data_IF_364090613582
#
_entry.id   IF_364090613582
#
_cell.length_a   1.000
_cell.length_b   1.000
_cell.length_c   1.000
_cell.angle_alpha   90.00
_cell.angle_beta   90.00
_cell.angle_gamma   90.00
#
_symmetry.space_group_name_H-M   'P 1'
#
loop_
_entity.id
_entity.type
_entity.pdbx_description
1 polymer ?
#
# COMPACT_ATOMS: atom_id res chain seq x y z
N UNK A 1 -4.86 -22.24 -8.68
CA UNK A 1 -4.53 -20.88 -7.53
C UNK A 1 -3.28 -21.21 -6.29
N UNK A 2 -1.99 -21.25 -6.35
CA UNK A 2 -1.26 -21.92 -5.43
C UNK A 2 -1.38 -21.73 -3.48
N UNK A 3 -1.24 -22.32 -2.73
CA UNK A 3 -1.05 -22.07 -1.56
C UNK A 3 -0.15 -21.06 -1.11
N UNK A 4 -0.05 -20.20 0.04
CA UNK A 4 0.77 -19.42 0.18
C UNK A 4 2.33 -20.74 0.70
N UNK A 5 3.52 -20.31 0.58
CA UNK A 5 5.23 -20.83 1.39
C UNK A 5 5.26 -19.70 2.09
N UNK A 6 6.52 -20.31 3.08
CA UNK A 6 7.68 -19.66 3.79
C UNK A 6 8.54 -18.66 3.06
N UNK A 7 8.71 -17.93 3.18
CA UNK A 7 9.02 -16.38 2.51
C UNK A 7 8.47 -15.98 1.26
N UNK A 8 7.55 -16.48 1.30
CA UNK A 8 6.52 -15.57 0.30
C UNK A 8 6.35 -14.25 0.34
N UNK A 9 6.48 -13.47 -0.29
CA UNK A 9 6.07 -11.79 0.33
C UNK A 9 5.04 -11.79 -0.60
N UNK A 10 4.19 -10.68 0.39
CA UNK A 10 2.44 -10.33 0.44
C UNK A 10 2.42 -8.76 0.61
N UNK A 11 1.81 -8.40 0.50
CA UNK A 11 1.12 -7.00 0.60
C UNK A 11 -0.22 -6.55 0.51
N UNK A 12 -0.74 -5.62 1.13
CA UNK A 12 -2.09 -5.56 1.44
C UNK A 12 -1.97 -3.60 1.47
N UNK A 13 -3.48 -2.84 0.87
CA UNK A 13 -3.28 -2.02 0.62
C UNK A 13 -4.73 -1.65 1.60
N UNK A 14 -4.51 -0.14 1.94
CA UNK A 14 -5.79 0.72 2.28
C UNK A 14 -5.87 1.81 2.48
N UNK A 15 -7.10 2.16 1.77
CA UNK A 15 -7.18 3.68 1.70
C UNK A 15 -8.63 3.82 3.13
N UNK A 16 -8.03 5.45 3.46
CA UNK A 16 -8.69 6.00 4.51
C UNK A 16 -9.12 7.58 4.34
N UNK A 17 -10.41 7.14 3.81
CA UNK A 17 -10.75 8.78 3.48
C UNK A 17 -11.02 9.15 2.45
N UNK A 18 -10.87 11.14 2.17
CA UNK A 18 -11.29 11.15 1.15
C UNK A 18 -10.17 12.28 0.23
N UNK A 19 -9.14 12.06 0.90
CA UNK A 19 -7.74 12.88 0.65
C UNK A 19 -6.78 11.23 -0.83
N UNK A 20 -7.50 10.32 -1.18
CA UNK A 20 -7.39 9.73 -1.58
C UNK A 20 -6.10 8.82 -2.13
N UNK A 21 -5.59 8.87 -0.54
CA UNK A 21 -4.17 7.85 -0.60
C UNK A 21 -4.33 5.79 -0.71
N UNK A 22 -3.22 5.54 -1.37
CA UNK A 22 -3.40 4.17 -0.77
C UNK A 22 -2.21 3.81 -0.16
N UNK A 23 -2.38 3.31 1.13
CA UNK A 23 -1.30 2.93 2.13
C UNK A 23 -1.08 1.60 1.22
N UNK A 24 0.39 1.21 0.83
CA UNK A 24 0.26 0.01 0.91
C UNK A 24 1.60 -0.63 2.27
N UNK A 25 1.19 -1.86 2.85
CA UNK A 25 1.65 -2.67 3.67
C UNK A 25 2.49 -3.65 3.01
N UNK A 26 3.53 -4.02 3.12
CA UNK A 26 4.13 -5.09 3.30
C UNK A 26 4.81 -6.41 4.07
N UNK A 27 4.45 -7.13 3.99
CA UNK A 27 5.05 -8.54 4.83
C UNK A 27 5.64 -9.53 4.19
N UNK A 28 6.23 -10.29 4.83
CA UNK A 28 6.67 -12.01 4.23
C UNK A 28 6.00 -13.06 5.29
N UNK A 29 5.92 -13.93 4.62
CA UNK A 29 5.11 -15.91 5.69
C UNK A 29 6.29 -16.19 5.86
N UNK A 30 6.26 -16.11 7.44
CA UNK A 30 7.07 -16.61 8.50
C UNK A 30 6.90 -17.94 8.82
N UNK A 31 5.97 -18.03 9.14
CA UNK A 31 5.51 -19.77 9.74
C UNK A 31 4.04 -20.24 9.07
N UNK A 32 3.69 -21.65 8.56
CA UNK A 32 2.38 -21.99 8.31
C UNK A 32 2.14 -22.99 9.54
N UNK A 33 0.65 -23.11 9.13
CA UNK A 33 0.15 -23.98 10.04
C UNK A 33 -0.95 -25.25 9.07
N UNK A 34 -1.66 -26.21 9.50
CA UNK A 34 -2.32 -26.49 8.44
C UNK A 34 -3.91 -25.69 7.89
N UNK A 35 -3.91 -24.37 8.23
CA UNK A 35 -5.24 -23.90 7.97
C UNK A 35 -4.64 -22.18 7.47
N UNK A 36 -3.26 -22.02 8.40
CA UNK A 36 -3.18 -20.54 8.29
C UNK A 36 -1.67 -20.43 7.86
N UNK A 37 -1.51 -19.26 7.26
CA UNK A 37 0.15 -18.43 7.03
C UNK A 37 0.29 -17.39 7.97
N UNK A 38 1.14 -17.14 8.75
CA UNK A 38 1.77 -16.29 9.36
C UNK A 38 2.37 -15.44 9.16
N UNK A 39 2.37 -14.19 8.99
CA UNK A 39 3.41 -13.21 8.47
C UNK A 39 4.26 -12.62 9.77
N UNK A 40 5.62 -12.29 9.30
CA UNK A 40 6.56 -11.20 10.03
C UNK A 40 5.80 -10.44 10.75
N UNK A 41 5.19 -9.15 10.46
CA UNK A 41 4.46 -8.66 11.26
C UNK A 41 3.17 -9.25 12.07
N UNK A 42 3.12 -10.40 11.87
CA UNK A 42 2.32 -11.18 13.14
C UNK A 42 0.79 -11.02 12.07
N UNK A 43 0.36 -10.84 11.50
CA UNK A 43 -0.47 -11.05 10.61
C UNK A 43 -0.83 -12.77 10.39
N UNK A 44 -2.65 -13.11 10.52
CA UNK A 44 -2.53 -14.11 10.18
C UNK A 44 -3.53 -14.47 9.05
N UNK A 45 -3.35 -15.39 7.89
CA UNK A 45 -4.23 -15.49 7.17
C UNK A 45 -4.72 -16.63 6.88
N UNK A 46 -5.63 -16.64 6.20
CA UNK A 46 -6.05 -18.27 5.78
C UNK A 46 -5.47 -18.82 4.64
N UNK A 47 -4.56 -19.90 4.59
CA UNK A 47 -3.70 -20.77 3.70
C UNK A 47 -4.55 -21.27 2.63
N UNK A 48 -5.69 -20.26 2.03
CA UNK A 48 -6.14 -20.85 0.79
C UNK A 48 -6.59 -20.15 0.03
N UNK A 49 -6.33 -19.46 -1.34
CA UNK A 49 -6.41 -18.67 -1.91
C UNK A 49 -7.68 -18.31 -2.29
N UNK A 50 -8.73 -17.11 -2.38
CA UNK A 50 -9.76 -16.41 -3.01
C UNK A 50 -9.51 -15.37 -4.10
N UNK A 51 -10.22 -15.39 -4.69
CA UNK A 51 -10.34 -14.32 -5.97
C UNK A 51 -10.85 -13.29 -5.02
N UNK A 52 -10.30 -11.83 -4.87
CA UNK A 52 -10.80 -11.00 -4.02
C UNK A 52 -12.05 -10.05 -5.40
N UNK A 53 -12.51 -9.67 -5.05
CA UNK A 53 -14.01 -9.04 -5.52
C UNK A 53 -14.08 -7.59 -5.70
N UNK A 54 -12.30 -7.39 -4.97
CA UNK A 54 -12.76 -5.90 -4.96
C UNK A 54 -10.97 -5.93 -6.07
N UNK A 55 -9.94 -6.74 -6.12
CA UNK A 55 -8.58 -6.23 -7.05
C UNK A 55 -8.81 -7.08 -8.34
N UNK A 56 -9.60 -8.28 -8.22
CA UNK A 56 -9.92 -8.97 -9.38
C UNK A 56 -8.69 -9.84 -9.11
N UNK A 57 -7.71 -9.91 -8.25
CA UNK A 57 -6.86 -10.98 -8.01
C UNK A 57 -6.74 -11.86 -7.21
N UNK A 58 -5.98 -13.06 -7.01
CA UNK A 58 -5.43 -14.04 -5.66
C UNK A 58 -5.30 -13.33 -4.38
N UNK A 59 -6.17 -13.49 -3.38
CA UNK A 59 -6.20 -13.08 -2.32
C UNK A 59 -6.21 -13.69 -1.11
N UNK A 60 -5.81 -13.42 -0.42
CA UNK A 60 -5.41 -14.33 1.26
C UNK A 60 -6.06 -13.87 2.07
N UNK A 61 -7.44 -14.03 3.13
CA UNK A 61 -8.19 -13.29 3.50
C UNK A 61 -7.80 -13.03 4.98
N UNK A 62 -7.79 -12.29 6.18
CA UNK A 62 -6.62 -12.12 6.88
C UNK A 62 -7.59 -13.32 8.51
N UNK A 63 -7.59 -13.52 8.88
CA UNK A 63 -8.62 -14.49 10.16
C UNK A 63 -8.81 -13.26 11.00
N UNK A 64 -10.43 -13.82 10.88
CA UNK A 64 -11.39 -13.21 11.60
C UNK A 64 -11.65 -11.92 10.97
N UNK A 65 -11.23 -11.14 9.91
CA UNK A 65 -11.46 -10.37 9.14
C UNK A 65 -11.35 -10.74 7.52
N UNK A 66 -12.49 -10.92 7.38
CA UNK A 66 -12.93 -11.95 5.80
C UNK A 66 -12.51 -10.75 4.74
N UNK A 67 -13.00 -9.38 5.29
CA UNK A 67 -13.00 -8.43 4.34
C UNK A 67 -11.68 -7.96 3.89
N UNK A 68 -10.59 -8.17 4.60
CA UNK A 68 -9.44 -7.68 4.08
C UNK A 68 -8.79 -9.14 3.34
N UNK A 69 -7.70 -8.45 2.64
CA UNK A 69 -6.82 -9.25 1.81
C UNK A 69 -5.92 -9.05 1.60
N UNK A 70 -4.81 -9.94 1.84
CA UNK A 70 -3.06 -9.60 1.39
C UNK A 70 -2.95 -10.82 0.04
N UNK A 71 -2.09 -9.92 -0.59
CA UNK A 71 -1.69 -10.68 -2.28
C UNK A 71 -0.52 -10.94 -2.38
N UNK A 72 0.23 -11.54 -3.35
CA UNK A 72 1.62 -11.80 -3.38
C UNK A 72 2.07 -10.31 -3.89
N UNK A 73 3.36 -10.08 -3.47
CA UNK A 73 4.10 -9.12 -4.38
C UNK A 73 4.43 -9.44 -5.77
N UNK A 74 3.61 -8.58 -6.75
CA UNK A 74 4.14 -8.01 -7.42
C UNK A 74 5.47 -6.82 -7.80
N UNK A 75 6.12 -6.85 -9.01
CA UNK A 75 6.89 -6.03 -9.60
C UNK A 75 5.64 -4.30 -9.58
N UNK A 76 4.80 -4.54 -10.05
CA UNK A 76 3.88 -3.50 -10.29
C UNK A 76 3.37 -3.13 -8.63
N UNK A 77 2.80 -4.07 -7.73
CA UNK A 77 2.75 -3.91 -6.88
C UNK A 77 4.09 -2.94 -6.05
N UNK A 78 4.65 -3.07 -6.20
CA UNK A 78 6.37 -2.64 -5.69
C UNK A 78 6.31 -1.49 -6.47
N UNK A 79 6.03 -1.07 -7.87
CA UNK A 79 6.05 0.32 -8.27
C UNK A 79 4.48 1.44 -8.25
N UNK A 80 3.73 0.78 -7.83
CA UNK A 80 2.43 1.65 -7.40
C UNK A 80 2.78 1.90 -6.10
N UNK A 81 2.88 1.42 -5.05
CA UNK A 81 3.45 1.57 -3.50
C UNK A 81 4.93 2.74 -3.53
N UNK A 82 5.78 2.67 -4.39
CA UNK A 82 6.62 3.63 -4.72
C UNK A 82 5.97 5.33 -5.07
N UNK A 83 5.64 5.19 -6.01
CA UNK A 83 4.51 6.25 -6.66
C UNK A 83 3.43 6.93 -5.17
N UNK A 84 2.82 5.70 -4.52
CA UNK A 84 2.04 6.85 -3.91
C UNK A 84 2.41 7.16 -2.75
N UNK A 85 3.77 6.39 -1.87
CA UNK A 85 4.46 7.15 -0.80
C UNK A 85 5.09 8.02 -1.33
N UNK A 86 5.52 8.59 -2.76
CA UNK A 86 5.97 10.13 -2.90
C UNK A 86 4.91 10.90 -3.08
N UNK A 87 3.45 10.46 -3.68
CA UNK A 87 2.88 11.53 -3.20
C UNK A 87 2.01 11.88 -1.58
N UNK A 88 2.44 10.52 -0.98
CA UNK A 88 2.42 10.91 0.94
C UNK A 88 3.31 12.06 1.06
N UNK A 89 4.41 11.65 0.17
CA UNK A 89 5.45 12.14 1.65
C UNK A 89 5.67 14.11 0.80
N UNK A 90 5.25 14.05 -0.17
CA UNK A 90 4.70 15.45 -0.77
C UNK A 90 3.43 16.17 0.16
N UNK A 91 2.58 15.51 0.13
CA UNK A 91 1.59 16.14 1.17
C UNK A 91 1.93 16.59 2.36
N UNK A 92 2.62 15.37 2.39
CA UNK A 92 2.73 15.24 4.33
C UNK A 92 4.13 16.40 4.27
N UNK A 93 4.77 17.11 3.91
CA UNK A 93 5.79 17.86 3.91
C UNK A 93 4.83 19.36 3.45
N UNK A 94 3.74 19.41 2.70
CA UNK A 94 2.95 20.87 2.82
C UNK A 94 2.47 21.04 4.19
N UNK A 95 1.82 20.07 4.49
CA UNK A 95 1.39 20.04 6.04
C UNK A 95 2.39 20.32 6.82
N UNK A 96 3.19 19.75 7.12
CA UNK A 96 4.04 19.70 8.32
C UNK A 96 5.23 21.11 8.30
N UNK A 97 5.25 21.65 7.14
CA UNK A 97 6.46 22.90 6.79
C UNK A 97 5.46 24.04 6.99
N UNK A 98 5.65 25.28 7.81
CA UNK A 98 5.39 26.28 7.82
C UNK A 98 6.54 27.15 6.99
N UNK A 99 5.75 27.37 5.64
CA UNK A 99 6.40 28.09 4.53
C UNK A 99 6.47 30.11 5.24
N UNK A 100 7.43 30.53 5.05
CA UNK A 100 7.96 32.07 4.86
C UNK A 100 7.29 32.46 3.69
N UNK A 101 6.93 33.52 3.93
CA UNK A 101 5.96 34.73 2.52
C UNK A 101 7.05 34.21 1.24
N UNK A 102 8.81 33.90 1.58
CA UNK A 102 9.44 34.25 0.53
C UNK A 102 9.36 32.86 -0.73
N UNK A 103 9.31 31.67 0.46
CA UNK A 103 8.98 30.41 0.11
C UNK A 103 7.59 30.59 -0.61
N UNK A 104 6.54 30.89 -0.23
CA UNK A 104 4.96 30.95 -1.33
C UNK A 104 5.08 31.61 -2.29
N UNK A 105 6.06 32.75 -2.19
CA UNK A 105 6.29 33.45 -3.73
C UNK A 105 6.80 32.51 -4.67
N UNK A 106 7.73 31.80 -3.97
CA UNK A 106 8.79 31.03 -4.91
C UNK A 106 7.87 29.53 -6.03
N UNK A 107 7.06 29.26 -4.34
CA UNK A 107 6.39 27.97 -4.89
C UNK A 107 5.50 28.69 -5.98
N UNK A 108 4.32 29.71 -5.25
CA UNK A 108 3.42 29.61 -6.72
C UNK A 108 4.15 30.42 -7.93
N UNK A 109 5.44 31.07 -8.20
CA UNK A 109 6.04 31.41 -9.79
C UNK A 109 6.34 30.32 -10.41
N UNK A 110 7.03 29.21 -9.36
CA UNK A 110 7.31 27.68 -10.15
C UNK A 110 5.41 27.19 -10.86
N UNK A 111 4.61 27.21 -9.95
CA UNK A 111 3.29 26.88 -10.90
C UNK A 111 3.05 27.65 -11.96
N UNK A 112 3.37 28.59 -11.64
CA UNK A 112 2.81 29.89 -13.20
C UNK A 112 3.84 29.70 -14.14
N UNK A 113 4.75 29.30 -14.07
CA UNK A 113 5.71 29.27 -15.29
C UNK A 113 5.58 27.49 -16.07
N UNK A 114 5.06 26.76 -15.01
CA UNK A 114 4.37 25.31 -15.85
C UNK A 114 3.37 25.35 -16.51
N UNK A 115 2.36 26.63 -15.93
CA UNK A 115 1.31 26.55 -16.76
C UNK A 115 1.30 27.13 -17.85
N UNK A 116 2.51 28.13 -18.36
CA UNK A 116 2.15 28.74 -19.67
C UNK A 116 3.10 27.80 -20.75
N UNK A 117 3.08 26.63 -20.54
CA UNK A 117 3.93 25.63 -21.58
C UNK A 117 2.83 24.66 -21.65
#
# INVERSE_FOLDING_TARGET
MDKLKVGDKVYNTKQDGFDDFIRYSFSEVVKLTKTLAILKNGTRLYNEPKISFITEDIGYSVARQRGTHWHLVSLQAIRNAQIENEKIAAYDWFEQKNFSLREKQWIYSKFKENNQQ
#
